data_IF_673159981940
#
_entry.id   IF_673159981940
#
_cell.length_a   1.000
_cell.length_b   1.000
_cell.length_c   1.000
_cell.angle_alpha   90.00
_cell.angle_beta   90.00
_cell.angle_gamma   90.00
#
_symmetry.space_group_name_H-M   'P 1'
#
loop_
_entity.id
_entity.type
_entity.pdbx_description
1 polymer ?
#
# COMPACT_ATOMS: atom_id res chain seq x y z
N UNK A 1 -13.12 -9.08 15.46
CA UNK A 1 -14.22 -9.60 15.18
C UNK A 1 -13.49 -10.29 13.78
N UNK A 2 -12.22 -11.44 14.43
CA UNK A 2 -11.17 -11.79 13.04
C UNK A 2 -10.24 -12.57 13.50
N UNK A 3 -9.44 -12.85 12.70
CA UNK A 3 -8.24 -14.11 13.31
C UNK A 3 -6.85 -13.45 12.33
N UNK A 4 -5.99 -12.98 12.73
CA UNK A 4 -4.72 -13.00 12.34
C UNK A 4 -4.00 -13.65 12.89
N UNK A 5 -3.50 -14.62 11.83
CA UNK A 5 -3.21 -16.42 12.22
C UNK A 5 -1.43 -16.32 11.86
N UNK A 6 -0.71 -16.08 13.28
CA UNK A 6 1.03 -16.26 13.11
C UNK A 6 1.82 -17.63 12.13
N UNK A 7 2.46 -17.09 11.29
CA UNK A 7 3.49 -17.89 10.70
C UNK A 7 2.68 -19.47 10.17
N UNK A 8 1.28 -19.13 9.48
CA UNK A 8 0.87 -20.31 9.05
C UNK A 8 1.17 -21.38 8.04
N UNK A 9 2.51 -20.98 7.42
CA UNK A 9 3.22 -22.27 6.41
C UNK A 9 4.11 -22.97 7.51
N UNK A 10 3.78 -22.65 9.18
CA UNK A 10 4.25 -23.83 9.69
C UNK A 10 3.90 -24.30 10.86
N UNK A 11 2.58 -24.22 10.27
CA UNK A 11 1.57 -25.44 10.87
C UNK A 11 2.00 -26.93 10.03
N UNK A 12 2.38 -26.94 9.25
CA UNK A 12 2.57 -27.99 8.89
C UNK A 12 4.42 -27.35 7.83
N UNK A 13 5.37 -27.21 8.80
CA UNK A 13 6.49 -26.94 8.30
C UNK A 13 6.89 -27.79 6.58
N UNK A 14 7.21 -26.93 5.45
CA UNK A 14 7.13 -27.85 4.24
C UNK A 14 6.29 -28.53 3.59
N UNK A 15 5.08 -28.47 4.18
CA UNK A 15 3.58 -28.51 3.13
C UNK A 15 2.63 -27.82 2.96
N UNK A 16 2.67 -27.25 2.26
CA UNK A 16 1.32 -26.20 1.58
C UNK A 16 0.17 -26.77 1.89
N UNK A 17 -0.20 -28.33 1.22
CA UNK A 17 -1.33 -28.45 1.11
C UNK A 17 -1.85 -29.20 2.37
N UNK A 18 -1.14 -29.18 3.54
CA UNK A 18 -1.35 -29.70 4.64
C UNK A 18 -1.88 -27.98 5.90
N UNK A 19 -1.09 -27.22 5.13
CA UNK A 19 -1.66 -25.70 5.78
C UNK A 19 -2.13 -25.85 5.17
N UNK A 20 -3.06 -25.65 3.94
CA UNK A 20 -4.20 -25.61 3.58
C UNK A 20 -5.51 -26.42 4.03
N UNK A 21 -5.46 -27.55 4.18
CA UNK A 21 -6.05 -28.62 4.67
C UNK A 21 -6.95 -27.82 6.12
N UNK A 22 -5.31 -27.99 7.15
CA UNK A 22 -5.80 -26.86 8.40
C UNK A 22 -6.15 -25.74 8.27
N UNK A 23 -5.72 -24.67 7.85
CA UNK A 23 -6.83 -23.75 7.52
C UNK A 23 -8.34 -23.89 6.68
N UNK A 24 -8.52 -24.38 5.78
CA UNK A 24 -10.00 -25.02 5.38
C UNK A 24 -10.31 -25.52 6.72
N UNK A 25 -9.95 -26.38 7.40
CA UNK A 25 -10.48 -27.06 9.04
C UNK A 25 -11.15 -25.64 10.05
N UNK A 26 -10.12 -24.60 9.91
CA UNK A 26 -9.99 -23.68 11.23
C UNK A 26 -10.84 -22.57 10.45
N UNK A 27 -11.05 -22.15 9.25
CA UNK A 27 -12.12 -21.25 8.72
C UNK A 27 -13.21 -21.81 8.82
N UNK A 28 -13.87 -23.16 7.94
CA UNK A 28 -15.59 -24.01 8.38
C UNK A 28 -15.62 -23.45 9.92
N UNK A 29 -14.48 -24.23 10.81
CA UNK A 29 -14.99 -23.91 12.22
C UNK A 29 -15.08 -22.07 12.52
N UNK A 30 -14.76 -21.41 12.40
CA UNK A 30 -14.92 -20.08 12.52
C UNK A 30 -15.84 -19.24 11.88
N UNK A 31 -16.07 -19.82 10.57
CA UNK A 31 -17.66 -19.22 9.85
C UNK A 31 -18.74 -19.84 10.33
N UNK A 32 -18.89 -21.11 10.89
CA UNK A 32 -19.68 -21.48 11.71
C UNK A 32 -20.39 -20.80 12.88
N UNK A 33 -19.43 -20.41 13.50
CA UNK A 33 -19.96 -19.03 14.67
C UNK A 33 -20.45 -17.74 14.18
N UNK A 34 -19.48 -17.64 13.16
CA UNK A 34 -19.43 -15.97 12.77
C UNK A 34 -19.34 -15.85 10.80
N UNK A 35 -20.28 -15.68 10.41
CA UNK A 35 -20.09 -15.81 9.11
C UNK A 35 -19.11 -14.45 8.31
N UNK A 36 -19.31 -13.57 9.23
CA UNK A 36 -18.53 -12.43 9.04
C UNK A 36 -17.00 -12.14 9.50
N UNK A 37 -16.79 -13.25 9.97
CA UNK A 37 -15.88 -12.90 10.52
C UNK A 37 -14.54 -12.50 9.52
N UNK A 38 -13.52 -11.63 9.97
CA UNK A 38 -12.01 -11.90 9.16
C UNK A 38 -11.04 -12.54 9.24
N UNK A 39 -10.20 -13.42 8.29
CA UNK A 39 -9.23 -14.59 8.89
C UNK A 39 -8.19 -14.11 7.67
N UNK A 40 -7.54 -13.33 8.06
CA UNK A 40 -5.94 -13.17 7.89
C UNK A 40 -4.63 -13.61 8.18
N UNK A 41 -3.72 -14.61 7.34
CA UNK A 41 -2.88 -15.18 7.48
C UNK A 41 -1.74 -14.76 7.12
N UNK A 42 -0.38 -15.14 8.04
CA UNK A 42 1.26 -14.62 7.48
C UNK A 42 1.27 -15.88 7.19
N UNK A 43 1.29 -16.06 5.72
CA UNK A 43 2.53 -16.83 4.94
C UNK A 43 3.52 -16.07 4.59
N UNK A 44 4.88 -15.82 4.96
CA UNK A 44 5.81 -15.28 4.59
C UNK A 44 6.48 -16.29 3.76
N UNK A 45 6.25 -15.87 1.99
CA UNK A 45 7.07 -16.62 0.88
C UNK A 45 6.97 -16.01 -0.29
N UNK A 46 7.34 -16.96 -0.87
CA UNK A 46 6.88 -16.12 -2.96
C UNK A 46 5.67 -16.02 -3.10
N UNK A 47 4.80 -15.23 -3.72
CA UNK A 47 3.72 -14.79 -3.92
C UNK A 47 2.84 -16.39 -4.86
N UNK A 48 3.59 -16.73 -5.54
CA UNK A 48 3.58 -18.25 -6.05
C UNK A 48 2.63 -19.37 -4.70
N UNK A 49 3.50 -19.76 -4.00
CA UNK A 49 3.13 -20.16 -3.09
C UNK A 49 2.08 -19.22 -2.18
N UNK A 50 2.17 -18.13 -1.19
CA UNK A 50 1.07 -17.83 -0.36
C UNK A 50 -0.06 -18.02 -1.29
N UNK A 51 -0.45 -17.50 -2.79
CA UNK A 51 -1.73 -17.80 -3.36
C UNK A 51 -2.44 -18.88 -3.21
N UNK A 52 -1.65 -20.05 -3.21
CA UNK A 52 -2.25 -21.21 -3.21
C UNK A 52 -3.32 -21.19 -1.67
N UNK A 53 -2.44 -20.90 -0.61
CA UNK A 53 -3.21 -20.83 0.48
C UNK A 53 -4.86 -20.56 0.88
N UNK A 54 -5.12 -19.25 -0.42
CA UNK A 54 -6.64 -19.18 -0.83
C UNK A 54 -7.50 -20.12 -0.75
N UNK A 55 -6.75 -21.20 -1.39
CA UNK A 55 -7.67 -22.24 -1.27
C UNK A 55 -8.75 -23.22 -0.46
N UNK A 56 -7.66 -22.63 0.99
CA UNK A 56 -8.35 -23.00 2.22
C UNK A 56 -9.30 -22.27 2.51
N UNK A 57 -9.72 -21.10 1.77
CA UNK A 57 -11.07 -20.34 2.07
C UNK A 57 -10.71 -19.44 2.83
N UNK A 58 -9.91 -19.29 3.60
CA UNK A 58 -9.58 -17.84 4.14
C UNK A 58 -9.56 -16.55 3.29
N UNK A 59 -9.91 -15.61 4.17
CA UNK A 59 -10.53 -14.40 3.48
C UNK A 59 -8.86 -13.56 2.83
N UNK A 60 -7.62 -13.43 3.90
CA UNK A 60 -6.56 -13.17 2.96
C UNK A 60 -5.49 -13.58 3.48
N UNK A 61 -4.44 -13.57 2.95
CA UNK A 61 -2.92 -13.49 3.25
C UNK A 61 -2.85 -12.45 3.23
N UNK A 62 -0.96 -11.75 4.04
CA UNK A 62 -0.72 -11.04 3.38
C UNK A 62 0.62 -11.04 2.53
N UNK A 63 0.68 -9.99 1.98
CA UNK A 63 1.33 -9.94 0.41
C UNK A 63 2.71 -9.37 0.93
N UNK A 64 3.22 -10.44 0.81
CA UNK A 64 5.10 -9.65 1.11
C UNK A 64 5.53 -9.39 0.16
N UNK A 65 5.07 -9.53 -1.37
CA UNK A 65 6.11 -9.60 -2.36
C UNK A 65 6.31 -7.87 -2.80
N UNK A 66 5.44 -6.89 -2.25
CA UNK A 66 5.29 -5.27 -2.26
C UNK A 66 5.42 -5.00 -1.29
N UNK A 67 5.98 -5.78 0.06
CA UNK A 67 6.71 -5.21 1.49
C UNK A 67 7.78 -5.11 1.19
N UNK A 68 8.27 -4.36 2.23
CA UNK A 68 10.22 -4.41 2.76
C UNK A 68 11.00 -3.82 2.24
N UNK A 69 11.97 -3.62 2.48
CA UNK A 69 13.50 -2.98 2.02
C UNK A 69 13.44 -3.27 0.37
N UNK A 70 12.71 -4.43 -0.40
CA UNK A 70 13.61 -5.24 -1.58
C UNK A 70 12.47 -5.43 -2.40
N UNK A 71 11.13 -5.08 -1.95
CA UNK A 71 9.72 -5.31 -2.30
C UNK A 71 9.50 -4.34 -3.33
N UNK A 72 8.15 -4.93 -3.98
CA UNK A 72 8.19 -4.01 -5.32
C UNK A 72 7.78 -2.35 -4.98
N UNK A 73 7.12 -2.09 -4.21
CA UNK A 73 7.18 -1.09 -4.18
C UNK A 73 8.48 -0.25 -3.73
N UNK A 74 9.33 -0.06 -2.60
CA UNK A 74 10.42 0.22 -2.38
C UNK A 74 11.33 -0.21 -4.20
N UNK A 75 11.53 -1.27 -4.62
CA UNK A 75 12.27 -1.80 -5.65
C UNK A 75 12.36 -0.47 -6.69
N UNK A 76 10.99 -0.59 -6.88
CA UNK A 76 10.42 0.91 -7.64
C UNK A 76 10.96 2.11 -7.57
N UNK A 77 10.75 2.59 -6.70
CA UNK A 77 10.84 3.68 -6.42
C UNK A 77 12.33 4.01 -6.46
N UNK A 78 13.39 3.23 -5.83
CA UNK A 78 14.81 3.54 -5.92
C UNK A 78 15.44 3.31 -7.63
N UNK A 79 14.81 2.32 -8.20
CA UNK A 79 15.16 1.82 -9.76
C UNK A 79 14.43 2.86 -10.46
N UNK A 80 13.76 3.26 -10.46
CA UNK A 80 12.88 4.40 -11.21
C UNK A 80 12.27 3.29 -12.18
N UNK A 81 11.05 2.57 -12.08
CA UNK A 81 10.29 1.85 -13.39
C UNK A 81 8.99 1.86 -12.64
N UNK A 82 8.44 2.86 -12.96
CA UNK A 82 7.00 3.00 -12.50
C UNK A 82 5.65 1.94 -13.26
N UNK A 83 6.14 1.41 -14.85
CA UNK A 83 5.40 0.51 -15.44
C UNK A 83 5.71 -0.96 -14.47
N UNK A 84 6.67 -1.10 -13.54
CA UNK A 84 7.06 -2.76 -13.27
C UNK A 84 5.72 -2.98 -11.99
N UNK A 85 5.63 -1.39 -11.54
CA UNK A 85 4.58 -1.64 -10.52
C UNK A 85 3.35 -1.94 -11.04
N UNK A 86 2.61 -1.61 -12.47
CA UNK A 86 2.00 -1.66 -12.40
C UNK A 86 1.52 -2.97 -13.22
N UNK A 87 2.60 -3.65 -13.75
CA UNK A 87 2.89 -5.48 -14.17
C UNK A 87 2.69 -6.04 -12.99
N UNK A 88 3.23 -5.51 -11.69
CA UNK A 88 3.07 -6.36 -10.58
C UNK A 88 1.71 -6.54 -9.86
N UNK A 89 0.98 -5.13 -10.05
CA UNK A 89 -0.35 -5.37 -9.64
C UNK A 89 -1.30 -6.25 -10.28
N UNK A 90 -1.31 -6.39 -11.64
CA UNK A 90 -1.85 -7.42 -12.46
C UNK A 90 -1.37 -8.94 -12.59
N UNK A 91 -0.59 -9.13 -12.24
CA UNK A 91 0.28 -10.48 -11.83
C UNK A 91 -0.19 -11.13 -10.46
N UNK A 92 -0.08 -10.10 -9.66
CA UNK A 92 -1.08 -10.03 -8.07
C UNK A 92 -2.01 -10.81 -8.42
N UNK A 93 -3.11 -9.90 -9.25
CA UNK A 93 -4.37 -10.31 -9.32
C UNK A 93 -4.86 -11.69 -10.25
N UNK A 94 -3.66 -11.87 -11.23
CA UNK A 94 -4.17 -12.97 -11.87
C UNK A 94 -3.51 -13.98 -11.54
N UNK A 95 -2.73 -14.22 -10.18
CA UNK A 95 -2.12 -15.33 -9.90
C UNK A 95 -3.28 -15.76 -8.60
N UNK A 96 -3.69 -14.52 -7.74
CA UNK A 96 -4.34 -14.77 -6.38
C UNK A 96 -6.34 -15.07 -6.82
N UNK A 97 -6.51 -14.73 -8.72
CA UNK A 97 -7.90 -15.44 -8.60
C UNK A 97 -7.95 -16.65 -9.39
N UNK A 98 -6.83 -17.48 -9.47
CA UNK A 98 -6.49 -19.11 -9.96
C UNK A 98 -6.66 -20.04 -8.73
N UNK A 99 -7.27 -19.39 -7.68
CA UNK A 99 -7.32 -20.32 -6.16
C UNK A 99 -8.25 -19.49 -5.65
N UNK A 100 -8.50 -18.62 -5.82
CA UNK A 100 -10.48 -18.11 -5.16
C UNK A 100 -10.74 -17.01 -6.01
N UNK A 101 -11.93 -16.88 -5.90
CA UNK A 101 -12.69 -16.41 -6.96
C UNK A 101 -13.00 -15.06 -5.67
N UNK A 102 -13.21 -14.97 -4.68
CA UNK A 102 -13.35 -14.10 -3.57
C UNK A 102 -12.24 -13.69 -2.86
N UNK A 103 -10.99 -14.08 -3.11
CA UNK A 103 -9.87 -13.43 -2.44
C UNK A 103 -10.38 -12.50 -1.99
N UNK A 104 -9.68 -12.02 -0.83
CA UNK A 104 -9.21 -10.12 -0.45
C UNK A 104 -7.47 -10.18 -0.05
N UNK A 105 -6.87 -9.58 -0.84
CA UNK A 105 -5.67 -9.33 -0.63
C UNK A 105 -5.17 -8.40 0.65
N UNK A 106 -4.03 -8.81 0.99
CA UNK A 106 -4.07 -7.85 2.74
C UNK A 106 -2.63 -6.94 2.25
N UNK A 107 -2.57 -6.24 1.28
CA UNK A 107 -1.33 -5.67 1.00
C UNK A 107 -0.51 -4.75 2.56
N UNK A 108 0.31 -4.65 2.38
CA UNK A 108 1.46 -3.99 3.92
C UNK A 108 2.75 -3.18 3.47
N UNK A 109 3.12 -2.73 3.48
CA UNK A 109 4.49 -2.19 3.15
C UNK A 109 5.52 -2.28 4.28
N UNK A 110 4.97 -2.35 5.73
CA UNK A 110 6.08 -2.75 6.73
C UNK A 110 4.92 -3.51 8.03
N UNK A 111 6.10 -4.27 8.49
CA UNK A 111 5.47 -4.48 9.96
C UNK A 111 6.17 -4.58 11.18
N UNK A 112 5.83 -5.36 11.95
CA UNK A 112 6.86 -5.39 13.37
C UNK A 112 7.88 -6.10 13.16
N UNK A 113 8.26 -6.82 12.26
CA UNK A 113 9.29 -8.16 11.94
C UNK A 113 10.17 -7.07 11.00
N UNK A 114 9.83 -5.87 9.65
CA UNK A 114 10.52 -5.30 9.07
C UNK A 114 11.39 -4.71 9.70
N UNK A 115 12.74 -3.49 9.05
CA UNK A 115 12.76 -2.10 9.02
C UNK A 115 11.64 -1.00 8.62
N UNK A 116 11.85 -0.02 9.53
CA UNK A 116 10.43 0.88 9.24
C UNK A 116 10.89 1.72 7.93
N UNK A 117 9.97 1.90 7.31
CA UNK A 117 10.10 2.46 5.49
C UNK A 117 10.54 3.65 5.50
N UNK A 118 10.42 4.36 6.36
CA UNK A 118 11.30 5.80 6.15
C UNK A 118 12.65 5.46 6.11
N UNK A 119 13.19 4.43 6.65
CA UNK A 119 14.85 3.95 6.89
C UNK A 119 15.15 3.66 5.18
N UNK A 120 14.36 3.03 4.41
CA UNK A 120 14.25 2.92 3.02
C UNK A 120 15.04 3.62 1.89
N UNK A 121 14.69 4.89 2.50
CA UNK A 121 14.90 5.89 1.41
C UNK A 121 15.96 7.04 1.73
N UNK A 122 16.97 8.17 0.96
CA UNK A 122 17.67 8.59 1.44
C UNK A 122 18.51 9.92 0.57
N UNK A 123 18.73 10.79 0.83
CA UNK A 123 18.76 12.26 -0.01
C UNK A 123 17.72 12.78 0.06
N UNK A 124 17.27 14.35 -0.46
CA UNK A 124 16.78 15.26 -0.84
C UNK A 124 15.37 15.19 -1.04
N UNK A 125 14.51 13.72 -1.94
CA UNK A 125 13.73 13.38 -1.81
C UNK A 125 12.83 12.24 -1.23
N UNK A 126 13.63 11.82 0.15
CA UNK A 126 13.31 10.71 0.90
C UNK A 126 11.67 10.64 1.28
N UNK A 127 11.86 12.20 1.74
CA UNK A 127 10.37 11.93 2.29
C UNK A 127 9.01 12.22 1.62
N UNK A 128 9.26 12.56 0.11
CA UNK A 128 8.64 12.18 -1.08
C UNK A 128 8.62 10.93 -1.23
N UNK A 129 9.33 10.17 -1.63
CA UNK A 129 9.38 8.75 -1.61
C UNK A 129 8.74 8.11 -0.57
N UNK A 130 8.43 8.33 0.98
CA UNK A 130 7.91 8.25 2.01
C UNK A 130 6.54 7.86 1.76
N UNK A 131 6.15 9.17 1.40
CA UNK A 131 4.71 9.71 1.54
C UNK A 131 3.94 8.78 0.64
N UNK A 132 4.84 8.40 -1.22
CA UNK A 132 4.25 7.94 -2.29
C UNK A 132 4.89 6.56 -1.57
N UNK A 133 5.71 5.51 -1.39
CA UNK A 133 5.40 4.43 -1.14
C UNK A 133 4.02 4.29 -0.09
N UNK A 134 3.90 5.02 1.08
CA UNK A 134 2.00 4.81 2.10
C UNK A 134 1.12 4.97 0.54
N UNK A 135 1.59 5.41 -0.29
CA UNK A 135 0.02 5.65 -1.71
C UNK A 135 0.01 4.11 -1.73
N UNK A 136 1.57 4.21 -2.67
CA UNK A 136 1.22 3.13 -3.27
C UNK A 136 0.74 1.59 -2.62
N UNK A 137 0.98 1.42 -1.43
CA UNK A 137 0.87 0.24 -0.55
C UNK A 137 -1.24 0.49 -0.13
N UNK A 138 -1.50 1.55 0.26
CA UNK A 138 -3.10 1.80 0.64
C UNK A 138 -4.06 2.15 -0.61
N UNK A 139 -3.51 2.25 -1.54
CA UNK A 139 -4.46 2.25 -2.59
C UNK A 139 -4.17 0.87 -3.60
N UNK A 140 -3.94 0.18 -3.48
CA UNK A 140 -3.65 -1.34 -3.67
C UNK A 140 -5.04 -1.43 -3.09
N UNK A 141 -5.53 -3.05 -4.07
CA UNK A 141 -6.65 -3.40 -3.97
C UNK A 141 -6.94 -4.16 -2.63
N UNK A 142 -8.01 -4.94 -2.27
CA UNK A 142 -7.78 -5.92 -0.83
C UNK A 142 -8.04 -4.89 0.77
N UNK A 143 -7.54 -5.33 1.69
CA UNK A 143 -7.52 -5.17 2.93
C UNK A 143 -6.34 -4.35 3.44
N UNK A 144 -5.55 -3.16 2.94
CA UNK A 144 -4.77 -2.81 3.25
C UNK A 144 -4.17 -2.09 5.02
N UNK A 145 -3.26 -2.77 5.22
CA UNK A 145 -2.85 -2.51 6.59
C UNK A 145 -1.88 -1.45 6.72
N UNK A 146 -1.42 -0.96 7.47
CA UNK A 146 -0.81 0.52 7.57
C UNK A 146 -0.58 0.21 9.16
N UNK A 147 1.48 -0.13 9.29
CA UNK A 147 2.07 -0.46 10.42
C UNK A 147 1.73 1.05 10.93
N UNK A 148 2.07 1.14 12.94
CA UNK A 148 2.00 1.97 13.48
C UNK A 148 3.10 3.11 13.45
N UNK A 149 2.94 4.45 13.05
CA UNK A 149 4.11 4.80 12.94
C UNK A 149 4.46 5.23 11.66
N UNK A 150 4.12 3.91 10.69
CA UNK A 150 4.39 4.35 9.20
C UNK A 150 3.34 5.94 8.46
N UNK A 151 2.35 6.26 9.48
CA UNK A 151 2.18 7.66 9.23
C UNK A 151 2.89 8.63 8.93
N UNK A 152 3.71 8.70 10.23
CA UNK A 152 4.64 9.58 10.65
C UNK A 152 6.15 9.43 9.86
N UNK A 153 6.49 8.49 9.42
CA UNK A 153 7.89 8.28 8.99
C UNK A 153 8.85 7.74 10.19
N UNK A 154 7.72 7.14 11.03
CA UNK A 154 8.99 6.60 11.91
C UNK A 154 10.00 6.18 12.02
N UNK A 155 11.15 5.92 11.91
CA UNK A 155 12.42 5.05 12.34
C UNK A 155 12.46 4.27 12.55
N UNK A 156 13.08 2.72 12.37
CA UNK A 156 13.16 1.96 13.04
C UNK A 156 13.81 0.78 12.56
N UNK A 157 15.44 0.13 12.72
CA UNK A 157 15.55 -1.25 11.77
C UNK A 157 16.82 -1.91 13.02
N UNK A 158 17.45 -2.93 12.45
CA UNK A 158 18.16 -4.21 12.93
C UNK A 158 17.42 -5.03 14.32
N UNK A 159 17.85 -4.22 14.95
CA UNK A 159 16.99 -5.42 16.24
C UNK A 159 15.56 -4.91 16.32
N UNK A 160 14.93 -5.74 16.71
CA UNK A 160 13.45 -6.04 16.89
C UNK A 160 12.46 -5.13 17.77
N UNK A 161 13.27 -4.69 18.71
CA UNK A 161 13.06 -3.41 19.56
C UNK A 161 13.26 -2.11 18.80
N UNK A 162 13.71 -2.14 18.14
CA UNK A 162 14.13 -0.48 17.48
C UNK A 162 12.64 -0.91 16.28
N UNK A 163 12.01 -1.88 15.67
CA UNK A 163 11.04 -1.90 14.75
C UNK A 163 9.73 -1.75 15.69
N UNK A 164 9.63 -1.66 17.20
CA UNK A 164 8.36 -1.76 17.88
C UNK A 164 8.93 -0.68 18.36
N UNK A 165 9.46 0.66 18.46
CA UNK A 165 9.52 1.84 19.25
C UNK A 165 7.93 2.75 19.03
N UNK A 166 8.03 2.47 20.67
CA UNK A 166 6.54 3.38 21.01
C UNK A 166 6.34 4.54 19.74
N UNK A 167 5.14 4.80 20.07
CA UNK A 167 4.50 5.81 19.01
C UNK A 167 5.13 7.30 19.19
N UNK A 168 5.53 7.81 18.28
CA UNK A 168 6.07 9.07 18.23
C UNK A 168 4.99 10.49 18.24
N UNK A 169 4.09 10.79 19.72
CA UNK A 169 3.26 11.37 19.89
C UNK A 169 3.65 12.77 19.67
N UNK A 170 4.88 13.30 20.75
CA UNK A 170 5.29 14.03 21.08
C UNK A 170 7.39 14.39 20.78
N UNK A 171 7.67 15.39 20.55
CA UNK A 171 9.21 15.59 20.79
C UNK A 171 9.68 15.53 21.98
N UNK A 172 8.53 15.60 23.16
CA UNK A 172 8.82 16.40 24.46
C UNK A 172 8.33 14.56 25.28
N UNK A 173 9.83 13.84 25.71
CA UNK A 173 9.24 12.53 26.61
C UNK A 173 8.97 12.37 27.88
N UNK A 174 8.64 13.88 28.09
CA UNK A 174 7.90 14.08 29.46
C UNK A 174 6.45 14.41 29.19
N UNK A 175 6.08 14.34 28.22
CA UNK A 175 4.70 14.29 27.96
C UNK A 175 3.81 13.03 28.36
N UNK A 176 2.47 13.36 29.45
CA UNK A 176 1.57 11.98 29.52
C UNK A 176 1.23 11.33 28.47
N UNK A 177 1.31 10.31 28.74
CA UNK A 177 0.94 8.93 27.36
C UNK A 177 2.34 8.60 27.17
N UNK A 178 3.50 9.06 26.94
CA UNK A 178 4.77 9.08 26.32
C UNK A 178 4.83 7.53 26.89
N UNK A 179 5.19 6.64 26.47
CA UNK A 179 5.98 5.36 26.41
C UNK A 179 7.60 5.20 26.60
N UNK A 180 7.55 4.49 27.16
CA UNK A 180 9.30 3.84 26.73
C UNK A 180 9.43 2.95 26.19
N UNK A 181 10.11 2.52 25.40
CA UNK A 181 10.41 1.73 24.33
C UNK A 181 10.82 0.24 25.36
N UNK A 182 10.99 -1.00 24.42
CA UNK A 182 11.81 -1.79 25.32
C UNK A 182 12.66 -1.69 26.00
N UNK A 183 13.12 -3.14 26.34
CA UNK A 183 14.69 -2.72 27.15
C UNK A 183 15.78 -2.31 26.20
N UNK A 184 15.95 -2.98 25.61
CA UNK A 184 17.19 -3.30 24.57
C UNK A 184 16.81 -2.22 23.07
N UNK A 185 15.69 -1.22 23.17
CA UNK A 185 15.96 -0.51 22.28
C UNK A 185 16.85 1.00 22.11
N UNK A 186 17.34 0.66 20.72
CA UNK A 186 18.63 1.96 20.47
C UNK A 186 17.49 3.12 20.73
N UNK A 187 19.13 4.55 20.86
CA UNK A 187 18.19 5.60 20.95
C UNK A 187 18.04 5.87 19.36
N UNK A 188 17.05 5.97 18.79
CA UNK A 188 16.46 5.89 17.60
C UNK A 188 16.29 7.36 17.18
N UNK A 189 17.05 8.15 16.82
CA UNK A 189 17.10 9.80 15.62
C UNK A 189 15.65 9.64 14.97
N UNK A 190 14.36 10.07 14.92
CA UNK A 190 13.59 10.31 14.28
C UNK A 190 14.16 11.38 12.96
N UNK A 191 13.52 11.35 11.86
CA UNK A 191 13.88 12.03 10.65
C UNK A 191 13.12 13.35 10.31
N UNK A 192 11.69 13.14 11.13
CA UNK A 192 10.93 13.64 10.81
C UNK A 192 9.73 13.99 12.41
N UNK A 193 9.35 15.07 12.36
CA UNK A 193 8.82 15.52 13.31
C UNK A 193 7.69 14.57 14.28
N UNK A 194 7.03 14.69 15.62
CA UNK A 194 5.94 14.34 16.10
C UNK A 194 4.93 14.44 15.71
N UNK A 195 3.95 13.54 15.82
CA UNK A 195 2.53 13.42 15.58
C UNK A 195 2.38 14.94 15.56
N UNK A 196 2.53 16.10 16.83
CA UNK A 196 1.89 17.19 17.14
C UNK A 196 2.35 17.91 16.14
N UNK A 197 3.99 18.11 15.43
CA UNK A 197 3.91 18.89 14.40
C UNK A 197 3.80 18.65 13.64
N UNK A 198 3.35 17.34 12.80
CA UNK A 198 2.96 17.07 11.61
C UNK A 198 1.49 17.38 11.25
N UNK A 199 0.81 16.94 12.43
CA UNK A 199 -0.80 17.55 12.40
C UNK A 199 -1.33 18.80 11.99
N UNK A 200 -0.09 20.24 12.18
CA UNK A 200 0.16 21.53 12.06
C UNK A 200 0.24 21.40 10.67
N UNK A 201 1.20 20.94 10.39
CA UNK A 201 1.69 20.72 8.79
C UNK A 201 1.01 20.41 7.46
N UNK A 202 0.68 21.12 6.86
CA UNK A 202 -0.49 20.90 5.79
C UNK A 202 0.59 19.76 4.86
N UNK A 203 2.08 19.77 4.48
CA UNK A 203 2.57 19.05 3.52
C UNK A 203 3.98 17.67 4.59
N UNK A 204 3.28 17.41 5.43
CA UNK A 204 3.75 16.78 6.52
C UNK A 204 3.50 15.03 6.05
N UNK A 205 3.98 14.08 6.54
CA UNK A 205 3.72 12.31 5.94
C UNK A 205 2.33 12.02 6.35
N UNK A 206 2.13 12.43 7.71
CA UNK A 206 0.65 12.60 8.62
C UNK A 206 -0.81 13.08 7.49
N UNK A 207 -0.41 14.04 7.41
CA UNK A 207 -1.75 14.78 6.22
C UNK A 207 -1.61 14.01 4.76
N UNK A 208 -0.80 13.82 4.37
CA UNK A 208 -0.82 13.50 2.97
C UNK A 208 -1.00 11.21 3.31
N UNK A 209 -0.83 10.81 4.43
CA UNK A 209 -1.07 9.24 4.66
C UNK A 209 -2.46 9.58 5.04
N UNK A 210 -3.31 10.28 5.97
CA UNK A 210 -4.69 11.04 6.02
C UNK A 210 -5.42 11.40 4.92
N UNK A 211 -4.86 11.95 4.06
CA UNK A 211 -5.75 12.39 2.44
C UNK A 211 -5.35 10.92 1.65
N UNK A 212 -4.27 10.29 1.92
CA UNK A 212 -5.03 8.45 0.79
C UNK A 212 -5.64 7.93 1.58
N UNK A 213 -6.15 7.56 2.46
CA UNK A 213 -7.26 7.15 3.56
C UNK A 213 -8.47 7.62 2.56
N UNK A 214 -8.78 9.36 2.72
CA UNK A 214 -9.89 9.63 2.84
C UNK A 214 -9.99 9.23 1.17
N UNK A 215 -9.29 9.33 0.33
CA UNK A 215 -9.81 9.30 -1.12
C UNK A 215 -9.75 7.28 -1.22
N UNK A 216 -8.97 6.82 -0.70
CA UNK A 216 -9.50 4.98 -0.33
C UNK A 216 -11.01 4.97 0.35
N UNK A 217 -11.14 5.71 0.72
CA UNK A 217 -12.76 5.47 1.04
C UNK A 217 -13.74 6.13 0.34
N UNK A 218 -13.42 7.52 -0.12
CA UNK A 218 -14.11 7.81 -1.34
C UNK A 218 -14.53 7.15 -2.32
N UNK A 219 -13.58 6.24 -2.90
CA UNK A 219 -13.26 5.87 -4.63
C UNK A 219 -13.43 3.89 -4.44
N UNK A 220 -14.96 3.32 -3.79
CA UNK A 220 -14.72 2.06 -3.62
C UNK A 220 -13.80 1.35 -4.59
N UNK A 221 -13.67 1.47 -5.94
CA UNK A 221 -13.26 0.85 -7.09
C UNK A 221 -11.44 0.23 -6.33
N UNK A 222 -10.65 1.64 -6.06
CA UNK A 222 -9.80 1.22 -4.98
C UNK A 222 -9.50 -0.31 -4.73
N UNK A 223 -10.18 -0.17 -3.34
CA UNK A 223 -10.39 -1.66 -2.16
C UNK A 223 -10.71 -2.77 -3.46
N UNK A 224 -12.04 -2.35 -4.08
CA UNK A 224 -12.61 -3.62 -4.46
C UNK A 224 -12.94 -4.01 -5.98
N UNK A 225 -11.85 -3.08 -6.66
CA UNK A 225 -11.66 -2.49 -8.32
C UNK A 225 -10.79 -3.46 -8.51
N UNK A 226 -11.30 -4.65 -9.45
CA UNK A 226 -10.31 -5.22 -10.70
C UNK A 226 -9.11 -4.16 -11.01
N UNK A 227 -8.22 -4.44 -11.35
CA UNK A 227 -6.74 -4.00 -11.95
C UNK A 227 -6.86 -4.19 -13.31
N UNK A 228 -6.36 -2.81 -14.02
CA UNK A 228 -5.64 -3.25 -15.54
C UNK A 228 -4.61 -2.08 -15.38
N UNK A 229 -4.28 -2.42 -16.24
CA UNK A 229 -2.52 -1.77 -16.06
C UNK A 229 -2.50 -1.47 -17.80
N UNK A 230 -2.70 0.36 -17.77
CA UNK A 230 -2.71 0.84 -19.13
C UNK A 230 -1.02 1.06 -19.63
N UNK A 231 -0.62 -0.66 -20.14
CA UNK A 231 0.80 -0.38 -20.55
C UNK A 231 1.05 0.24 -21.40
N UNK A 232 0.00 1.24 -22.49
CA UNK A 232 0.71 2.28 -23.92
C UNK A 232 0.57 3.30 -23.61
N UNK A 233 -0.03 3.64 -22.38
CA UNK A 233 0.33 5.03 -21.84
C UNK A 233 1.18 5.26 -20.17
N UNK A 234 1.94 4.06 -20.26
CA UNK A 234 2.96 3.84 -18.60
C UNK A 234 4.49 3.68 -19.41
N UNK A 235 5.39 4.64 -18.26
CA UNK A 235 6.09 4.30 -18.98
C UNK A 235 7.39 3.90 -17.22
N UNK A 236 8.58 4.13 -17.43
CA UNK A 236 9.36 3.98 -16.45
C UNK A 236 9.43 4.90 -15.53
N UNK A 237 8.91 6.54 -15.89
CA UNK A 237 8.14 7.53 -14.76
C UNK A 237 6.88 7.36 -14.01
N UNK A 238 6.05 7.22 -15.14
CA UNK A 238 4.70 7.01 -14.94
C UNK A 238 3.69 5.70 -15.03
N UNK A 239 3.37 5.00 -14.12
CA UNK A 239 2.04 4.32 -13.88
C UNK A 239 0.96 4.35 -14.49
N UNK A 240 0.34 4.24 -15.05
CA UNK A 240 -1.55 4.52 -15.10
C UNK A 240 -2.28 3.02 -15.03
N UNK A 241 -3.27 3.13 -14.21
CA UNK A 241 -3.57 1.59 -13.44
C UNK A 241 -5.46 2.08 -13.62
N UNK A 242 -6.34 1.48 -14.18
CA UNK A 242 -7.92 1.50 -14.46
C UNK A 242 -8.29 0.67 -12.83
N UNK A 243 -8.84 0.84 -12.58
CA UNK A 243 -9.51 0.22 -11.38
C UNK A 243 -11.02 0.39 -11.98
N UNK A 244 -11.79 -0.76 -11.72
CA UNK A 244 -13.50 -1.44 -12.34
C UNK A 244 -13.96 -1.81 -11.23
N UNK A 245 -15.14 -1.54 -10.56
CA UNK A 245 -15.88 -1.88 -9.70
C UNK A 245 -17.50 -1.51 -9.60
N UNK A 246 -18.59 -2.89 -10.43
CA UNK A 246 -19.54 -2.84 -11.00
C UNK A 246 -19.39 -2.03 -12.31
N UNK A 247 -20.40 -0.65 -12.26
CA UNK A 247 -20.30 0.13 -13.58
C UNK A 247 -19.24 1.38 -13.32
N UNK A 248 -18.54 1.53 -12.10
CA UNK A 248 -17.56 2.31 -12.23
C UNK A 248 -16.29 2.16 -12.32
N UNK A 249 -15.75 3.35 -12.75
CA UNK A 249 -13.84 3.09 -13.50
C UNK A 249 -13.51 4.30 -12.71
N UNK A 250 -12.46 4.02 -11.94
CA UNK A 250 -11.50 5.55 -12.14
C UNK A 250 -9.83 4.85 -12.97
N UNK A 251 -8.92 5.69 -13.31
CA UNK A 251 -7.98 5.89 -12.93
C UNK A 251 -6.75 6.25 -11.69
N UNK A 252 -5.85 5.71 -11.34
CA UNK A 252 -5.14 5.80 -10.62
C UNK A 252 -3.60 6.34 -11.43
N UNK A 253 -3.33 7.25 -11.60
CA UNK A 253 -2.07 7.71 -12.51
C UNK A 253 -0.92 8.43 -11.17
N UNK A 254 0.02 7.44 -11.43
CA UNK A 254 0.94 7.73 -10.09
C UNK A 254 2.56 8.32 -11.25
N UNK A 255 2.98 9.60 -10.66
CA UNK A 255 4.37 9.94 -11.15
C UNK A 255 5.25 9.64 -10.00
N UNK A 256 6.44 8.64 -10.57
CA UNK A 256 6.95 8.19 -9.18
C UNK A 256 8.58 8.49 -9.50
N UNK A 257 8.59 9.61 -10.01
CA UNK A 257 10.12 10.18 -10.62
C UNK A 257 9.76 11.44 -9.91
N UNK A 258 11.07 12.17 -9.81
CA UNK A 258 11.36 13.36 -9.16
C UNK A 258 10.56 14.48 -10.29
N UNK A 259 10.60 14.36 -11.53
CA UNK A 259 10.32 15.37 -12.57
C UNK A 259 8.85 15.08 -12.63
N UNK A 260 8.40 16.31 -13.31
CA UNK A 260 7.20 16.66 -13.23
C UNK A 260 6.85 15.80 -15.08
N UNK A 261 5.47 15.45 -15.21
CA UNK A 261 4.97 14.40 -16.40
C UNK A 261 4.22 15.11 -16.73
N UNK A 262 3.48 14.92 -18.08
CA UNK A 262 2.69 15.29 -19.26
C UNK A 262 2.13 13.72 -19.14
N UNK A 263 0.59 13.57 -19.22
CA UNK A 263 0.44 12.15 -19.37
C UNK A 263 -1.18 12.46 -20.75
N UNK A 264 -1.00 11.86 -21.86
CA UNK A 264 -1.81 12.11 -22.90
C UNK A 264 -3.20 10.49 -22.47
N UNK A 265 -4.20 11.39 -21.99
CA UNK A 265 -5.27 10.32 -21.86
C UNK A 265 -6.36 10.81 -22.59
N UNK A 266 -5.78 11.18 -24.15
CA UNK A 266 -7.10 12.04 -25.10
C UNK A 266 -7.57 10.64 -25.39
N UNK A 267 -7.27 9.41 -25.65
CA UNK A 267 -7.72 8.37 -26.08
C UNK A 267 -8.44 6.73 -25.32
N UNK A 268 -8.02 7.60 -23.49
CA UNK A 268 -8.73 7.03 -22.79
C UNK A 268 -10.20 7.18 -22.14
N UNK A 269 -10.73 5.76 -22.16
CA UNK A 269 -11.84 6.11 -21.51
C UNK A 269 -12.21 5.38 -20.26
N UNK A 270 -12.54 6.25 -19.47
CA UNK A 270 -12.93 6.06 -17.81
C UNK A 270 -14.84 5.60 -18.09
N UNK A 271 -14.98 5.10 -17.73
CA UNK A 271 -16.82 4.36 -17.69
C UNK A 271 -17.21 5.21 -19.24
N UNK A 272 -18.57 5.74 -19.23
CA UNK A 272 -18.73 6.63 -19.98
C UNK A 272 -18.21 7.83 -20.83
N UNK A 273 -17.49 8.47 -20.15
CA UNK A 273 -16.52 9.43 -20.26
C UNK A 273 -15.29 9.24 -21.02
N UNK A 274 -14.54 10.20 -21.74
CA UNK A 274 -13.19 10.10 -22.57
C UNK A 274 -12.53 11.35 -23.11
N UNK A 275 -11.75 11.42 -23.11
CA UNK A 275 -10.53 12.35 -23.55
C UNK A 275 -10.72 13.72 -22.49
N UNK A 276 -11.26 14.58 -23.22
CA UNK A 276 -11.47 15.81 -22.65
C UNK A 276 -12.32 16.42 -21.50
N UNK A 277 -13.52 15.21 -21.33
CA UNK A 277 -14.14 14.57 -20.48
C UNK A 277 -13.98 14.41 -19.37
N UNK A 278 -13.27 13.92 -19.05
CA UNK A 278 -12.37 13.28 -17.94
C UNK A 278 -12.32 14.46 -16.92
N UNK A 279 -12.07 13.95 -15.74
CA UNK A 279 -11.81 15.31 -14.81
C UNK A 279 -10.79 14.51 -13.75
N UNK A 280 -10.06 15.55 -13.09
CA UNK A 280 -9.55 15.01 -11.44
C UNK A 280 -10.47 14.84 -10.33
N UNK A 281 -10.61 14.11 -10.32
CA UNK A 281 -11.01 13.53 -8.74
C UNK A 281 -10.90 13.11 -7.44
N UNK A 282 -9.29 13.71 -7.93
CA UNK A 282 -8.47 13.49 -5.95
C UNK A 282 -6.90 13.43 -6.59
N UNK A 283 -6.09 14.04 -5.55
CA UNK A 283 -4.81 14.27 -6.04
C UNK A 283 -4.27 13.92 -4.28
N UNK A 284 -2.72 13.36 -4.56
CA UNK A 284 -2.05 13.40 -3.45
C UNK A 284 -0.39 14.34 -3.80
N UNK A 285 -0.43 15.24 -3.56
CA UNK A 285 1.07 15.86 -3.67
C UNK A 285 1.55 15.78 -2.63
N UNK A 286 2.89 15.83 -2.86
CA UNK A 286 3.88 15.65 -1.52
C UNK A 286 4.88 16.45 -1.75
N UNK A 287 4.42 18.15 -2.41
CA UNK A 287 5.13 19.32 -2.41
C UNK A 287 3.53 20.18 -2.43
N UNK A 288 4.18 21.24 -2.31
CA UNK A 288 2.67 22.37 -2.68
C UNK A 288 2.54 22.76 -4.20
N UNK A 289 3.25 22.20 -5.06
CA UNK A 289 2.72 22.60 -6.47
C UNK A 289 1.59 21.58 -6.74
N UNK A 290 1.21 21.68 -8.02
CA UNK A 290 -0.63 21.46 -8.35
C UNK A 290 -0.28 20.69 -9.40
N UNK A 291 -1.55 19.56 -9.68
CA UNK A 291 -1.93 18.95 -10.71
C UNK A 291 -2.92 19.66 -11.78
N UNK A 292 -2.40 19.85 -13.19
CA UNK A 292 -3.90 20.07 -14.16
C UNK A 292 -4.29 19.47 -15.21
N UNK A 293 -5.42 19.46 -15.38
CA UNK A 293 -6.40 18.53 -16.96
C UNK A 293 -6.99 19.64 -17.60
N UNK A 294 -6.35 19.47 -18.79
CA UNK A 294 -6.69 20.37 -20.37
C UNK A 294 -6.50 19.26 -21.09
N UNK A 295 -7.61 19.16 -22.40
CA UNK A 295 -7.61 18.92 -23.35
C UNK A 295 -6.86 17.67 -23.72
N UNK A 296 -7.59 16.69 -22.28
CA UNK A 296 -7.08 15.34 -22.37
C UNK A 296 -5.29 14.97 -21.78
N UNK A 297 -4.85 16.05 -21.82
CA UNK A 297 -3.40 16.02 -21.22
C UNK A 297 -3.67 16.46 -19.66
N UNK A 298 -3.08 15.18 -18.80
CA UNK A 298 -3.03 15.33 -17.22
C UNK A 298 -1.09 15.77 -16.84
N UNK A 299 -1.05 17.12 -17.01
CA UNK A 299 -0.13 17.38 -16.10
C UNK A 299 0.51 17.17 -14.58
N UNK A 300 0.95 16.67 -14.15
CA UNK A 300 1.21 16.26 -12.86
C UNK A 300 2.55 16.78 -11.98
N UNK A 301 3.01 16.66 -10.90
CA UNK A 301 4.38 16.79 -10.44
C UNK A 301 5.11 15.82 -9.95
N UNK A 302 6.57 15.87 -9.92
CA UNK A 302 7.25 14.34 -9.49
C UNK A 302 6.48 14.24 -8.50
N UNK A 303 6.39 12.52 -7.98
CA UNK A 303 6.07 12.07 -6.56
C UNK A 303 4.95 12.13 -6.40
N UNK A 304 4.07 12.32 -7.15
CA UNK A 304 2.79 12.28 -6.99
C UNK A 304 1.36 11.16 -7.40
N UNK A 305 0.01 11.37 -7.46
CA UNK A 305 -0.87 10.47 -7.14
C UNK A 305 -2.25 11.01 -7.98
N UNK A 306 -2.90 10.96 -9.11
CA UNK A 306 -4.16 11.66 -9.30
C UNK A 306 -5.07 10.46 -9.75
N UNK A 307 -6.37 10.80 -9.10
CA UNK A 307 -7.17 9.69 -9.55
C UNK A 307 -8.01 10.88 -10.73
N UNK A 308 -8.34 10.08 -11.93
CA UNK A 308 -9.46 10.51 -12.89
C UNK A 308 -10.46 10.34 -13.35
N UNK A 309 -11.52 10.69 -13.27
CA UNK A 309 -12.80 10.04 -13.40
C UNK A 309 -13.38 10.77 -14.44
#
# INVERSE_FOLDING_TARGET
DGFRLDAAKEYYSGSVDKNVEVLSWFHSMVKEKKEDAYIVAEVWTDQNTYAKYYESGIDSCFDFSFADSTGTITSVLKNGSASSYGKALVNLQDNLSQYSDSYIDAPFYTNHDMARGAGYYSGDDSEKQTKIAQAMNLLMSGSAFLYYGEELGMKGSGKDENKRAPMYWSEDSAVDGMCKGPADMDAIKMKYGALETQEEDGNSIYQFVKQTIKLRNEYPEIARGTVKFEENISDDKVCVIKKTYGDSEILLVYNLAPESADVDLSGVTVGEKSGSELEIGGVLLTDAKEAAFSDGILTMPGYSVVIVK
#
